data_IF_201004336408
#
_entry.id   IF_201004336408
#
_cell.length_a   1.000
_cell.length_b   1.000
_cell.length_c   1.000
_cell.angle_alpha   90.00
_cell.angle_beta   90.00
_cell.angle_gamma   90.00
#
_symmetry.space_group_name_H-M   'P 1'
#
loop_
_entity.id
_entity.type
_entity.pdbx_description
1 polymer ?
#
# COMPACT_ATOMS: atom_id res chain seq x y z
N UNK A 1 12.68 21.22 -21.38
CA UNK A 1 13.72 20.11 -21.19
C UNK A 1 13.21 19.58 -19.57
N UNK A 2 13.61 20.44 -18.58
CA UNK A 2 13.61 19.79 -17.12
C UNK A 2 12.13 18.76 -16.74
N UNK A 3 11.43 19.14 -17.67
CA UNK A 3 10.15 17.65 -17.34
C UNK A 3 10.60 16.79 -18.07
N UNK A 4 11.49 16.56 -19.59
CA UNK A 4 11.34 15.52 -20.09
C UNK A 4 12.63 14.46 -19.42
N UNK A 5 13.48 15.00 -18.74
CA UNK A 5 14.33 14.63 -17.87
C UNK A 5 13.60 13.91 -16.76
N UNK A 6 12.85 14.94 -15.97
CA UNK A 6 12.36 13.94 -14.71
C UNK A 6 11.56 12.57 -15.00
N UNK A 7 10.35 12.61 -16.48
CA UNK A 7 9.98 11.82 -16.74
C UNK A 7 10.46 10.52 -17.23
N UNK A 8 11.53 10.93 -17.83
CA UNK A 8 12.86 9.54 -18.37
C UNK A 8 13.56 9.10 -17.36
N UNK A 9 13.70 9.62 -15.75
CA UNK A 9 13.91 9.22 -14.66
C UNK A 9 12.88 7.90 -14.00
N UNK A 10 11.74 8.53 -13.65
CA UNK A 10 11.17 7.97 -13.39
C UNK A 10 10.85 6.94 -13.99
N UNK A 11 10.40 7.11 -14.94
CA UNK A 11 9.63 5.52 -15.92
C UNK A 11 11.08 4.51 -15.32
N UNK A 12 12.52 5.10 -15.56
CA UNK A 12 13.66 3.91 -15.19
C UNK A 12 13.59 3.64 -14.06
N UNK A 13 13.43 4.02 -12.88
CA UNK A 13 12.96 3.67 -11.52
C UNK A 13 12.07 2.97 -11.71
N UNK A 14 10.93 3.21 -12.14
CA UNK A 14 9.70 2.43 -12.46
C UNK A 14 10.05 1.02 -12.86
N UNK A 15 10.44 0.67 -14.14
CA UNK A 15 11.19 -0.80 -14.65
C UNK A 15 12.18 -0.97 -14.09
N UNK A 16 13.23 -0.51 -13.61
CA UNK A 16 13.87 -1.53 -12.22
C UNK A 16 12.83 -2.08 -11.13
N UNK A 17 11.92 -1.42 -10.79
CA UNK A 17 11.00 -1.61 -9.61
C UNK A 17 10.41 -3.15 -9.97
N UNK A 18 9.53 -2.96 -11.37
CA UNK A 18 9.04 -3.86 -12.11
C UNK A 18 9.73 -5.46 -12.37
N UNK A 19 11.10 -4.76 -13.03
CA UNK A 19 12.27 -6.28 -13.08
C UNK A 19 12.41 -7.17 -12.00
N UNK A 20 12.36 -6.37 -10.40
CA UNK A 20 12.64 -6.46 -9.22
C UNK A 20 11.24 -7.37 -8.66
N UNK A 21 10.41 -7.25 -9.54
CA UNK A 21 8.86 -7.60 -8.91
C UNK A 21 8.09 -8.35 -9.69
N UNK A 22 8.32 -9.46 -10.29
CA UNK A 22 7.96 -10.13 -11.35
C UNK A 22 6.35 -10.45 -11.81
N UNK A 23 5.90 -10.79 -10.68
CA UNK A 23 4.45 -11.31 -10.52
C UNK A 23 3.76 -9.91 -10.34
N UNK A 24 4.13 -8.73 -10.09
CA UNK A 24 3.32 -7.82 -9.97
C UNK A 24 3.48 -7.23 -11.43
N UNK A 25 4.75 -7.31 -11.61
CA UNK A 25 4.36 -6.86 -13.32
C UNK A 25 3.83 -7.50 -13.97
N UNK A 26 3.94 -8.96 -14.22
CA UNK A 26 2.61 -9.82 -14.55
C UNK A 26 1.41 -9.29 -14.71
N UNK A 27 1.10 -9.15 -12.89
CA UNK A 27 -0.63 -8.78 -12.91
C UNK A 27 -0.99 -6.99 -13.49
N UNK A 28 0.20 -6.35 -13.32
CA UNK A 28 -0.17 -4.95 -13.53
C UNK A 28 -0.26 -4.51 -15.77
N UNK A 29 0.55 -5.37 -16.16
CA UNK A 29 0.79 -5.64 -17.51
C UNK A 29 -0.74 -6.09 -17.93
N UNK A 30 -1.16 -7.50 -17.23
CA UNK A 30 -2.62 -7.88 -17.46
C UNK A 30 -3.58 -6.94 -17.08
N UNK A 31 -3.60 -6.09 -16.63
CA UNK A 31 -4.91 -5.17 -16.11
C UNK A 31 -4.93 -3.88 -17.11
N UNK A 32 -3.49 -3.25 -17.26
CA UNK A 32 -3.29 -2.08 -17.95
C UNK A 32 -3.11 -1.91 -19.02
N UNK A 33 -2.55 -3.13 -19.65
CA UNK A 33 -1.77 -3.19 -20.89
C UNK A 33 -0.44 -2.99 -21.02
N UNK A 34 0.43 -2.52 -22.04
CA UNK A 34 1.72 -2.24 -22.42
C UNK A 34 2.05 -0.76 -21.79
N UNK A 35 0.82 -0.04 -21.59
CA UNK A 35 1.05 1.04 -21.56
C UNK A 35 2.09 1.66 -20.23
N UNK A 36 3.05 2.38 -20.38
CA UNK A 36 3.90 2.40 -19.74
C UNK A 36 3.72 3.74 -18.80
N UNK A 37 3.11 4.92 -19.18
CA UNK A 37 2.61 5.84 -18.52
C UNK A 37 1.84 5.75 -17.58
N UNK A 38 0.78 4.98 -17.88
CA UNK A 38 -0.46 4.80 -16.79
C UNK A 38 0.46 3.25 -15.12
N UNK A 39 1.38 2.81 -15.63
CA UNK A 39 2.01 2.08 -14.99
C UNK A 39 2.97 2.86 -14.07
N UNK A 40 3.60 3.40 -15.13
CA UNK A 40 4.50 4.62 -14.30
C UNK A 40 3.49 5.44 -12.82
N UNK A 41 2.79 5.85 -13.16
CA UNK A 41 1.26 6.23 -12.72
C UNK A 41 0.84 5.41 -11.10
N UNK A 42 1.33 4.61 -11.34
CA UNK A 42 0.99 3.42 -10.17
C UNK A 42 2.37 3.12 -8.92
N UNK A 43 3.44 3.39 -10.12
CA UNK A 43 4.82 2.83 -9.58
C UNK A 43 5.50 4.41 -8.73
N UNK A 44 5.41 5.29 -9.40
CA UNK A 44 5.65 6.58 -8.55
C UNK A 44 5.65 6.63 -6.75
N UNK A 45 3.92 6.73 -6.74
CA UNK A 45 3.76 6.79 -5.02
C UNK A 45 4.98 5.95 -4.49
N UNK A 46 4.50 4.63 -5.04
CA UNK A 46 5.59 3.55 -4.46
C UNK A 46 6.97 4.11 -3.71
N UNK A 47 7.33 4.13 -5.21
CA UNK A 47 9.23 4.60 -5.01
C UNK A 47 9.36 6.19 -3.73
N UNK A 48 7.85 7.28 -3.92
CA UNK A 48 7.92 8.47 -3.03
C UNK A 48 7.62 7.62 -1.85
N UNK A 49 6.84 6.48 -1.28
CA UNK A 49 6.72 6.20 -0.05
C UNK A 49 7.31 6.26 1.04
N UNK A 50 8.65 5.86 0.98
CA UNK A 50 9.62 6.47 2.31
C UNK A 50 9.82 8.15 2.48
N UNK A 51 9.70 8.81 1.49
CA UNK A 51 9.92 10.27 1.39
C UNK A 51 8.52 11.33 1.79
N UNK A 52 7.65 10.11 2.60
CA UNK A 52 6.41 10.84 2.88
C UNK A 52 6.17 10.30 4.24
N UNK A 53 7.23 9.67 4.91
CA UNK A 53 7.18 8.97 6.33
C UNK A 53 7.40 10.61 7.03
N UNK A 54 6.58 11.11 7.63
CA UNK A 54 6.65 12.07 8.91
C UNK A 54 6.84 11.71 10.48
N UNK A 55 6.04 10.95 10.71
CA UNK A 55 5.78 9.93 12.14
C UNK A 55 6.76 8.93 12.56
N UNK A 56 6.92 8.50 11.43
CA UNK A 56 7.48 6.89 11.46
C UNK A 56 8.61 6.44 10.34
N UNK A 57 9.32 5.48 10.89
CA UNK A 57 10.62 5.12 10.07
C UNK A 57 9.84 3.88 8.92
N UNK A 58 8.40 3.31 9.65
CA UNK A 58 8.19 2.54 9.16
C UNK A 58 6.58 3.08 8.26
N UNK A 59 6.12 2.48 6.64
CA UNK A 59 4.96 2.49 6.25
C UNK A 59 4.67 1.45 5.32
N UNK A 60 3.62 1.52 5.14
CA UNK A 60 2.83 0.31 4.15
C UNK A 60 1.90 1.27 3.29
N UNK A 61 2.66 1.13 2.25
CA UNK A 61 1.51 1.94 0.69
C UNK A 61 1.03 1.08 0.14
N UNK A 62 -0.36 1.31 -0.03
CA UNK A 62 -1.82 0.54 -0.11
C UNK A 62 -1.40 1.22 -2.17
N UNK A 63 -1.75 -0.03 -2.78
CA UNK A 63 -2.18 0.51 -4.04
C UNK A 63 -3.23 -0.42 -4.83
N UNK A 64 -4.03 0.26 -5.29
CA UNK A 64 -5.41 -0.58 -6.23
C UNK A 64 -5.43 0.28 -7.78
N UNK A 65 -5.55 -1.13 -8.67
CA UNK A 65 -6.10 -1.04 -9.83
C UNK A 65 -7.75 -0.97 -9.90
N UNK A 66 -8.07 -0.72 -9.12
CA UNK A 66 -9.81 -0.49 -8.96
C UNK A 66 -10.25 -2.57 -8.84
N UNK A 67 -9.23 -3.54 -9.13
CA UNK A 67 -9.96 -4.36 -9.51
C UNK A 67 -9.41 -5.27 -8.54
N UNK A 68 -7.93 -5.34 -8.32
CA UNK A 68 -6.87 -6.00 -7.16
C UNK A 68 -6.32 -5.09 -6.46
N UNK A 69 -5.69 -5.56 -5.54
CA UNK A 69 -4.98 -4.53 -4.81
C UNK A 69 -3.47 -5.14 -4.77
N UNK A 70 -2.66 -4.67 -3.76
CA UNK A 70 -1.30 -5.04 -3.45
C UNK A 70 -0.88 -3.98 -2.39
N UNK A 71 0.45 -4.47 -1.88
CA UNK A 71 0.81 -3.86 -0.41
C UNK A 71 2.28 -3.46 -0.34
N UNK A 72 2.97 -2.71 -0.43
CA UNK A 72 4.21 -2.37 -0.42
C UNK A 72 4.63 -1.72 0.52
N UNK A 73 5.84 -2.14 1.51
CA UNK A 73 6.24 -2.05 2.66
C UNK A 73 7.50 -2.14 3.04
N UNK A 74 8.33 -1.04 3.89
CA UNK A 74 8.99 -1.37 4.60
C UNK A 74 9.58 -1.86 5.51
N UNK A 75 8.49 -3.36 6.21
CA UNK A 75 8.32 -3.99 7.89
C UNK A 75 9.00 -5.36 7.19
N UNK A 76 9.82 -6.09 7.90
CA UNK A 76 10.27 -5.59 8.88
C UNK A 76 11.79 -5.40 8.75
N UNK A 77 12.54 -4.73 7.73
CA UNK A 77 13.43 -4.35 7.25
C UNK A 77 13.55 -3.39 6.46
N UNK A 78 13.48 -1.53 7.25
CA UNK A 78 13.16 -0.29 6.92
C UNK A 78 14.12 0.13 5.50
N UNK A 79 15.37 -0.74 5.25
CA UNK A 79 15.89 -0.47 4.14
C UNK A 79 15.86 -0.91 2.78
N UNK A 80 14.72 -1.97 3.13
CA UNK A 80 13.63 -2.73 1.88
C UNK A 80 12.64 -2.56 1.40
N UNK A 81 11.86 -2.60 0.63
CA UNK A 81 10.47 -2.76 0.44
C UNK A 81 10.00 -3.92 -0.34
N UNK A 82 8.94 -4.37 0.19
CA UNK A 82 8.78 -5.98 0.14
C UNK A 82 7.03 -5.72 -0.35
N UNK A 83 6.84 -5.91 -1.72
CA UNK A 83 6.07 -6.35 -2.45
C UNK A 83 5.03 -7.30 -1.83
N UNK A 84 3.99 -7.52 -1.30
CA UNK A 84 2.66 -8.62 -1.22
C UNK A 84 2.30 -8.23 -2.18
N UNK A 85 1.59 -10.17 -2.08
CA UNK A 85 1.18 -10.74 -3.31
C UNK A 85 -0.12 -9.92 -3.27
N UNK A 86 -0.71 -10.03 -4.95
CA UNK A 86 -2.00 -9.35 -5.00
C UNK A 86 -2.90 -10.15 -4.38
N UNK A 87 -4.09 -9.48 -4.07
CA UNK A 87 -4.71 -9.81 -2.42
C UNK A 87 -6.26 -9.11 -2.51
N UNK A 88 -6.76 -9.67 -1.16
CA UNK A 88 -8.11 -8.80 -0.90
C UNK A 88 -7.72 -8.48 0.53
N UNK A 89 -6.74 -9.45 1.45
CA UNK A 89 -7.02 -9.33 2.90
C UNK A 89 -5.28 -9.96 2.65
N UNK A 90 -4.27 -9.47 4.13
CA UNK A 90 -3.44 -9.33 3.83
C UNK A 90 -3.25 -9.50 5.97
N UNK A 91 -2.75 -10.59 6.35
CA UNK A 91 -2.67 -10.76 7.83
C UNK A 91 -1.71 -9.93 8.48
N UNK A 92 -1.56 -9.24 9.32
CA UNK A 92 -1.06 -8.23 10.20
C UNK A 92 -0.29 -9.07 11.30
N UNK A 93 0.95 -9.58 11.87
CA UNK A 93 1.04 -9.74 13.46
C UNK A 93 2.80 -10.21 13.40
N UNK A 94 3.00 -10.70 14.20
CA UNK A 94 4.25 -11.09 14.85
C UNK A 94 4.80 -12.28 14.15
N UNK A 95 3.96 -13.06 13.69
CA UNK A 95 3.96 -14.57 13.11
C UNK A 95 4.60 -14.37 11.66
N UNK A 96 6.13 -15.15 11.13
CA UNK A 96 6.59 -14.83 9.92
C UNK A 96 5.47 -15.86 8.72
N UNK A 97 4.58 -16.20 9.40
CA UNK A 97 3.25 -16.82 8.56
C UNK A 97 2.36 -15.55 8.10
N UNK A 98 2.27 -14.61 8.72
CA UNK A 98 1.21 -12.95 8.59
C UNK A 98 2.07 -12.57 7.00
N UNK A 99 1.63 -11.98 6.22
CA UNK A 99 1.86 -11.41 5.13
C UNK A 99 2.11 -10.12 5.54
N UNK A 100 1.79 -9.40 6.35
CA UNK A 100 2.97 -8.19 6.95
C UNK A 100 3.17 -8.68 8.58
N UNK A 101 4.82 -9.11 8.14
CA UNK A 101 5.37 -9.79 9.27
C UNK A 101 5.92 -8.72 10.27
N UNK A 102 5.48 -8.39 11.26
CA UNK A 102 6.10 -6.85 12.81
C UNK A 102 6.99 -7.92 13.64
N UNK A 103 7.63 -7.94 13.24
CA UNK A 103 8.38 -9.41 14.23
C UNK A 103 9.13 -8.10 15.87
N UNK A 104 7.75 -7.58 16.37
CA UNK A 104 7.80 -6.77 17.77
C UNK A 104 7.14 -7.86 18.52
N UNK A 105 8.12 -7.74 19.74
CA UNK A 105 7.21 -9.08 20.76
C UNK A 105 5.77 -8.02 21.72
N UNK A 106 5.37 -6.86 21.67
CA UNK A 106 4.15 -6.35 21.83
C UNK A 106 3.04 -6.83 20.47
N UNK A 107 3.62 -7.37 19.62
CA UNK A 107 2.76 -7.25 18.63
C UNK A 107 1.90 -8.74 18.50
N UNK A 108 0.49 -9.49 18.57
CA UNK A 108 0.20 -10.51 18.76
C UNK A 108 0.48 -11.24 17.46
N UNK A 109 0.32 -12.75 17.23
CA UNK A 109 0.82 -14.09 16.33
C UNK A 109 -0.07 -13.33 15.03
N UNK A 110 -1.05 -13.53 15.28
CA UNK A 110 -2.03 -12.88 14.57
C UNK A 110 -2.54 -11.96 14.80
N UNK A 111 -2.19 -10.17 14.78
CA UNK A 111 -2.83 -8.90 15.20
C UNK A 111 -4.27 -8.21 14.72
N UNK A 112 -4.06 -8.17 13.35
CA UNK A 112 -4.92 -7.71 12.49
C UNK A 112 -5.01 -8.06 11.29
N UNK A 113 -5.92 -7.56 10.70
CA UNK A 113 -6.42 -7.85 9.24
C UNK A 113 -6.13 -6.68 8.08
N UNK A 114 -5.49 -6.28 7.23
CA UNK A 114 -6.06 -5.10 6.14
C UNK A 114 -6.48 -5.67 5.11
N UNK A 115 -7.40 -5.05 4.83
CA UNK A 115 -8.45 -5.65 3.64
C UNK A 115 -8.93 -4.73 2.61
N UNK A 116 -9.26 -5.29 1.59
CA UNK A 116 -9.33 -4.29 0.25
C UNK A 116 -10.55 -4.92 -0.74
N UNK A 117 -12.03 -3.72 -0.75
CA UNK A 117 -12.59 -3.86 -1.16
C UNK A 117 -13.00 -3.12 -2.57
N UNK A 118 -13.32 -3.70 -3.56
CA UNK A 118 -13.43 -2.52 -4.46
C UNK A 118 -15.15 -1.88 -4.15
N UNK A 119 -14.80 -0.42 -4.60
CA UNK A 119 -15.56 1.03 -3.95
C UNK A 119 -15.74 0.91 -3.01
N UNK A 120 -15.48 0.50 -1.65
CA UNK A 120 -15.02 0.37 -0.54
C UNK A 120 -13.91 1.13 -0.03
N UNK A 121 -12.72 0.41 -0.79
CA UNK A 121 -11.38 0.97 -0.12
C UNK A 121 -10.60 -0.22 0.78
N UNK A 122 -9.77 0.79 1.10
CA UNK A 122 -9.18 -0.44 2.07
C UNK A 122 -9.85 -0.38 3.76
N UNK A 123 -9.48 -1.42 4.08
CA UNK A 123 -9.60 -1.41 5.63
C UNK A 123 -8.48 -1.78 6.47
N UNK A 124 -9.36 -1.70 7.76
CA UNK A 124 -8.20 -2.50 9.08
C UNK A 124 -9.47 -3.17 9.89
N UNK A 125 -8.83 -4.45 10.49
CA UNK A 125 -10.21 -5.16 11.84
C UNK A 125 -9.09 -5.46 12.76
N UNK A 126 -9.08 -5.12 14.05
CA UNK A 126 -8.23 -5.95 14.88
C UNK A 126 -8.75 -7.19 15.38
N UNK A 127 -7.87 -8.28 15.72
CA UNK A 127 -8.46 -9.36 15.87
C UNK A 127 -8.19 -10.60 16.71
N UNK A 128 -8.64 -9.61 17.68
CA UNK A 128 -8.50 -9.60 19.68
C UNK A 128 -6.89 -9.43 20.17
N UNK A 129 -6.17 -8.64 19.79
CA UNK A 129 -4.91 -8.79 20.05
C UNK A 129 -4.66 -8.14 21.38
N UNK A 130 -3.69 -8.78 22.05
CA UNK A 130 -3.84 -8.24 23.43
C UNK A 130 -3.54 -7.19 23.62
N UNK A 131 -2.77 -6.33 22.92
CA UNK A 131 -2.30 -4.63 23.32
C UNK A 131 -3.39 -3.49 22.13
N UNK A 132 -4.21 -4.19 21.38
CA UNK A 132 -4.82 -3.36 20.27
C UNK A 132 -4.31 -2.78 19.72
N UNK A 133 -5.34 -2.72 18.45
CA UNK A 133 -5.11 -1.42 17.30
C UNK A 133 -5.27 -0.39 17.25
N UNK A 134 -4.58 0.85 16.99
CA UNK A 134 -4.68 2.17 16.62
C UNK A 134 -5.23 2.37 15.24
N UNK A 135 -5.70 3.58 15.12
CA UNK A 135 -6.06 4.11 14.33
C UNK A 135 -6.04 5.80 14.12
N UNK A 136 -4.68 6.40 14.24
CA UNK A 136 -4.99 7.99 14.71
C UNK A 136 -5.07 8.20 15.75
N UNK A 137 -4.59 7.41 16.86
CA UNK A 137 -4.55 7.30 18.15
C UNK A 137 -5.76 6.65 19.05
N UNK A 138 -6.46 6.50 17.89
CA UNK A 138 -7.95 5.77 18.21
C UNK A 138 -8.04 4.14 18.24
N UNK A 139 -8.04 3.76 19.61
CA UNK A 139 -8.25 2.35 19.56
C UNK A 139 -9.66 1.82 18.79
N UNK A 140 -9.19 0.88 18.09
CA UNK A 140 -10.23 -0.06 17.78
C UNK A 140 -11.03 -0.98 18.83
N UNK A 141 -12.15 -1.21 18.65
CA UNK A 141 -13.15 -2.63 19.62
C UNK A 141 -12.34 -3.51 18.90
N UNK A 142 -12.35 -4.73 19.50
CA UNK A 142 -12.22 -5.88 19.05
C UNK A 142 -13.09 -6.22 18.05
N UNK A 143 -12.91 -6.96 16.85
CA UNK A 143 -13.80 -6.92 15.52
C UNK A 143 -13.99 -5.73 14.92
N UNK A 144 -13.91 -4.47 15.71
CA UNK A 144 -14.30 -3.72 14.56
C UNK A 144 -13.53 -3.32 13.42
N UNK A 145 -13.65 -3.04 12.42
CA UNK A 145 -13.40 -2.74 11.18
C UNK A 145 -13.28 -1.24 10.39
N UNK A 146 -12.51 -0.55 10.18
CA UNK A 146 -12.34 0.86 9.72
C UNK A 146 -11.70 1.15 8.93
N UNK A 147 -12.77 2.03 7.71
CA UNK A 147 -11.92 2.36 6.73
C UNK A 147 -10.66 3.13 6.56
N UNK A 148 -10.03 2.72 5.95
CA UNK A 148 -8.57 3.45 6.07
C UNK A 148 -8.59 4.60 4.95
N UNK A 149 -8.00 5.95 5.61
CA UNK A 149 -7.60 6.76 4.44
C UNK A 149 -6.16 6.89 4.52
N UNK A 150 -5.83 7.92 3.47
CA UNK A 150 -3.88 8.15 3.01
C UNK A 150 -3.65 9.31 4.26
N UNK A 151 -2.48 8.71 4.07
CA UNK A 151 -1.65 9.07 5.63
C UNK A 151 -2.29 9.20 6.92
N UNK A 152 -3.28 7.73 7.56
CA UNK A 152 -3.65 7.01 8.84
C UNK A 152 -2.27 6.83 9.17
N UNK A 153 -2.17 6.94 10.65
CA UNK A 153 -1.43 6.38 11.84
C UNK A 153 -1.58 4.77 11.82
N UNK A 154 -1.06 3.80 11.64
CA UNK A 154 -1.59 2.60 12.50
C UNK A 154 -0.70 2.59 13.57
N UNK A 155 -1.38 1.89 14.38
CA UNK A 155 -0.37 1.85 15.56
C UNK A 155 -0.71 0.31 16.11
N UNK A 156 0.17 -0.89 15.63
CA UNK A 156 -0.02 -2.37 16.61
C UNK A 156 0.59 -2.43 17.95
N UNK A 157 0.28 -1.73 18.95
CA UNK A 157 0.62 -1.55 20.66
C UNK A 157 1.43 -0.52 19.93
N UNK A 158 2.64 -0.23 20.46
CA UNK A 158 3.61 0.73 20.09
C UNK A 158 4.47 0.94 19.56
N UNK A 159 4.33 -0.08 17.87
CA UNK A 159 4.80 -0.34 17.03
C UNK A 159 3.75 0.90 15.89
N UNK A 160 4.39 1.81 15.81
CA UNK A 160 3.87 2.60 14.39
C UNK A 160 4.23 2.63 13.24
N UNK A 161 3.19 2.72 12.11
CA UNK A 161 3.49 2.26 10.50
C UNK A 161 2.44 3.23 10.28
N UNK A 162 2.88 4.36 9.10
CA UNK A 162 1.78 5.32 8.04
C UNK A 162 1.37 4.64 6.96
N UNK A 163 0.34 4.74 6.80
CA UNK A 163 -0.73 3.96 5.55
C UNK A 163 -0.95 4.95 4.76
N UNK A 164 -0.15 4.82 3.40
CA UNK A 164 -0.70 5.57 2.35
C UNK A 164 -1.30 4.81 1.15
N UNK A 165 -2.09 5.53 0.68
CA UNK A 165 -3.07 5.19 0.04
C UNK A 165 -2.93 5.28 -1.78
N UNK A 166 -2.77 4.61 -2.50
CA UNK A 166 -2.82 5.23 -4.42
C UNK A 166 -3.67 4.53 -4.86
N UNK A 167 -4.12 4.53 -5.99
CA UNK A 167 -5.02 4.08 -6.73
C UNK A 167 -5.39 4.55 -8.17
N UNK A 168 -5.57 3.92 -9.74
CA UNK A 168 -6.22 4.02 -10.58
C UNK A 168 -7.69 4.11 -10.37
N UNK A 169 -8.04 4.83 -10.81
CA UNK A 169 -9.42 5.03 -11.12
C UNK A 169 -9.58 5.41 -12.42
N UNK A 170 -10.43 4.85 -13.42
CA UNK A 170 -11.14 4.96 -14.63
C UNK A 170 -11.81 6.28 -14.79
N UNK A 171 -12.00 6.73 -13.78
CA UNK A 171 -12.53 8.52 -13.59
C UNK A 171 -11.99 9.34 -13.46
N UNK A 172 -10.66 9.24 -13.85
CA UNK A 172 -9.73 10.17 -13.92
C UNK A 172 -9.59 10.56 -15.32
N UNK A 173 -10.44 10.24 -16.10
CA UNK A 173 -10.27 10.49 -17.60
C UNK A 173 -11.81 11.09 -17.82
N UNK A 174 -11.53 12.26 -17.31
CA UNK A 174 -12.61 13.21 -17.70
C UNK A 174 -12.77 13.58 -19.11
N UNK A 175 -13.58 13.78 -19.68
CA UNK A 175 -13.93 13.45 -21.16
C UNK A 175 -13.83 15.66 -21.14
N UNK A 176 -12.48 16.02 -21.60
CA UNK A 176 -13.11 17.21 -21.82
C UNK A 176 -12.59 17.23 -23.48
N UNK A 177 -13.73 18.24 -23.86
CA UNK A 177 -14.25 18.73 -25.59
C UNK A 177 -14.17 17.63 -26.43
N UNK A 178 -15.86 17.99 -26.34
CA UNK A 178 -16.42 18.22 -27.56
C UNK A 178 -17.03 19.33 -27.75
N UNK A 179 -16.39 20.40 -28.45
CA UNK A 179 -16.94 21.44 -28.93
C UNK A 179 -17.15 21.26 -30.19
N UNK A 180 -18.52 21.28 -30.26
CA UNK A 180 -18.89 21.59 -32.16
C UNK A 180 -18.72 23.07 -32.05
#
# INVERSE_FOLDING_TARGET
MLNLQLSNQVDAKALTFLKQNPSLSETLIAELGHDISQVSTIIEPILQAPNRCEISAYYIQAVSTGRTAFLTTNLPDAQSTHVSEVATNWLVGRSSNCTIAVLHRSVSRCHAVLKYLPNVGFSIKDLGSSNGTFVNRTRLAPLEQRILQDGDLLEFCKFRVEFFISGWSKASLSPQDTHF
#
